data_IF_558926246152
#
_entry.id   IF_558926246152
#
_cell.length_a   1.000
_cell.length_b   1.000
_cell.length_c   1.000
_cell.angle_alpha   90.00
_cell.angle_beta   90.00
_cell.angle_gamma   90.00
#
_symmetry.space_group_name_H-M   'P 1'
#
loop_
_entity.id
_entity.type
_entity.pdbx_description
1 polymer ?
#
# COMPACT_ATOMS: atom_id res chain seq x y z
N UNK A 1 -23.54 -41.90 -28.49
CA UNK A 1 -23.21 -41.31 -29.20
C UNK A 1 -23.52 -39.49 -28.88
N UNK A 2 -22.36 -38.85 -28.34
CA UNK A 2 -22.79 -37.23 -27.87
C UNK A 2 -21.58 -36.80 -28.18
N UNK A 3 -21.67 -35.87 -29.53
CA UNK A 3 -20.72 -35.02 -30.05
C UNK A 3 -20.49 -33.54 -28.95
N UNK A 4 -19.48 -33.46 -28.71
CA UNK A 4 -18.89 -32.11 -27.84
C UNK A 4 -18.57 -31.24 -29.17
N UNK A 5 -19.23 -30.21 -29.07
CA UNK A 5 -19.57 -28.88 -29.98
C UNK A 5 -18.62 -27.85 -28.92
N UNK A 6 -17.01 -27.95 -29.04
CA UNK A 6 -16.28 -26.75 -28.62
C UNK A 6 -16.76 -25.86 -29.67
N UNK A 7 -16.78 -24.42 -29.15
CA UNK A 7 -16.81 -23.43 -29.91
C UNK A 7 -15.20 -23.15 -30.58
N UNK A 8 -15.30 -22.67 -32.03
CA UNK A 8 -14.00 -22.24 -32.23
C UNK A 8 -13.73 -20.53 -31.60
N UNK A 9 -12.23 -20.85 -30.68
CA UNK A 9 -11.69 -19.77 -30.20
C UNK A 9 -10.82 -19.48 -31.67
N UNK A 10 -10.92 -17.87 -31.96
CA UNK A 10 -10.36 -16.91 -32.93
C UNK A 10 -8.64 -17.30 -32.15
N UNK A 11 -8.23 -17.71 -33.16
CA UNK A 11 -6.50 -17.35 -32.21
C UNK A 11 -6.29 -15.74 -32.65
N UNK A 12 -5.78 -15.26 -31.52
CA UNK A 12 -5.01 -13.83 -31.40
C UNK A 12 -4.30 -13.80 -31.95
N UNK A 13 -4.48 -12.84 -33.21
CA UNK A 13 -3.20 -12.69 -34.21
C UNK A 13 -2.51 -11.53 -34.06
N UNK A 14 -2.88 -10.50 -32.88
CA UNK A 14 -1.95 -10.07 -31.99
C UNK A 14 -0.57 -10.25 -31.70
N UNK A 15 0.50 -10.27 -32.14
CA UNK A 15 1.87 -10.25 -31.43
C UNK A 15 2.18 -9.30 -30.81
N UNK A 16 2.09 -8.77 -29.22
CA UNK A 16 2.47 -7.77 -28.28
C UNK A 16 3.73 -7.94 -27.88
N UNK A 17 4.90 -7.07 -28.04
CA UNK A 17 5.82 -7.46 -27.46
C UNK A 17 6.20 -5.87 -26.67
N UNK A 18 6.51 -5.98 -25.37
CA UNK A 18 6.78 -4.60 -24.77
C UNK A 18 8.06 -4.10 -25.12
N UNK A 19 8.13 -2.82 -25.53
CA UNK A 19 9.35 -2.00 -26.02
C UNK A 19 9.57 -1.41 -24.74
N UNK A 20 11.09 -1.45 -24.03
CA UNK A 20 10.88 -0.97 -22.40
C UNK A 20 11.80 0.43 -23.08
N UNK A 21 10.72 1.59 -23.45
CA UNK A 21 11.52 2.63 -23.02
C UNK A 21 12.03 3.17 -21.85
N UNK A 22 13.00 3.60 -22.48
CA UNK A 22 13.96 4.22 -20.93
C UNK A 22 13.25 5.38 -20.85
N UNK A 23 12.84 5.89 -19.45
CA UNK A 23 12.35 7.05 -19.24
C UNK A 23 13.22 8.04 -19.44
N UNK A 24 12.89 9.34 -20.74
CA UNK A 24 14.23 10.33 -20.82
C UNK A 24 13.61 11.55 -20.07
N UNK A 25 14.59 12.17 -19.37
CA UNK A 25 14.51 13.77 -19.26
C UNK A 25 13.18 14.32 -19.74
N UNK A 26 12.36 14.49 -19.43
CA UNK A 26 10.92 15.24 -19.91
C UNK A 26 11.24 16.35 -20.53
N UNK A 27 12.41 17.34 -19.99
CA UNK A 27 12.63 18.83 -19.39
C UNK A 27 11.74 19.06 -18.72
N UNK A 28 12.26 20.39 -18.22
CA UNK A 28 11.69 21.15 -17.20
C UNK A 28 10.24 21.67 -17.08
N UNK A 29 9.91 22.39 -18.62
CA UNK A 29 8.54 22.64 -19.23
C UNK A 29 7.14 20.99 -18.85
N UNK A 30 7.76 19.88 -19.35
CA UNK A 30 6.88 18.74 -19.13
C UNK A 30 6.95 18.20 -17.70
N UNK A 31 7.84 18.42 -17.03
CA UNK A 31 7.98 17.82 -15.41
C UNK A 31 7.07 18.55 -14.32
N UNK A 32 6.77 20.12 -14.82
CA UNK A 32 5.96 20.70 -14.52
C UNK A 32 4.60 21.29 -14.63
N UNK A 33 4.41 20.35 -15.90
CA UNK A 33 3.11 20.15 -16.26
C UNK A 33 2.73 19.44 -15.62
N UNK A 34 3.79 17.82 -15.59
CA UNK A 34 3.09 16.89 -14.73
C UNK A 34 3.26 17.11 -13.09
N UNK A 35 3.66 18.21 -12.22
CA UNK A 35 3.77 18.22 -10.88
C UNK A 35 2.40 19.02 -10.96
N UNK A 36 1.80 20.10 -11.65
CA UNK A 36 0.95 20.67 -11.50
C UNK A 36 -0.51 20.21 -11.54
N UNK A 37 -0.39 19.01 -12.44
CA UNK A 37 -1.71 18.03 -12.70
C UNK A 37 -1.69 16.87 -11.20
N UNK A 38 -0.34 16.84 -10.79
CA UNK A 38 -0.65 16.04 -9.35
C UNK A 38 -1.32 16.69 -8.16
N UNK A 39 -0.94 17.90 -7.88
CA UNK A 39 -1.27 18.85 -7.23
C UNK A 39 -2.76 19.07 -7.07
N UNK A 40 -2.85 19.54 -8.91
CA UNK A 40 -4.29 20.01 -8.70
C UNK A 40 -5.65 18.24 -8.42
N UNK A 41 -5.04 16.95 -9.49
CA UNK A 41 -6.08 16.28 -8.56
C UNK A 41 -5.34 15.90 -7.29
N UNK A 42 -4.56 16.04 -6.33
CA UNK A 42 -4.62 15.93 -5.26
C UNK A 42 -5.60 16.65 -4.14
N UNK A 43 -5.62 18.37 -4.95
CA UNK A 43 -6.53 19.00 -4.31
C UNK A 43 -7.48 18.54 -4.54
N UNK A 44 -8.17 18.37 -5.61
CA UNK A 44 -9.36 17.89 -5.82
C UNK A 44 -9.84 16.67 -5.00
N UNK A 45 -9.19 15.85 -4.71
CA UNK A 45 -9.28 14.15 -4.12
C UNK A 45 -9.71 15.00 -2.38
N UNK A 46 -9.05 15.84 -1.79
CA UNK A 46 -9.58 16.05 -0.82
C UNK A 46 -10.20 17.13 -0.37
N UNK A 47 -10.39 18.23 -1.40
CA UNK A 47 -11.87 18.74 -1.54
C UNK A 47 -12.96 17.53 -1.64
N UNK A 48 -12.73 16.68 -2.53
CA UNK A 48 -13.83 15.88 -2.03
C UNK A 48 -14.16 14.97 -1.43
N UNK A 49 -13.26 14.82 -0.20
CA UNK A 49 -13.05 13.93 0.80
C UNK A 49 -14.01 14.93 1.63
N UNK A 50 -13.77 16.16 1.71
CA UNK A 50 -14.35 17.36 2.94
C UNK A 50 -15.64 17.45 2.46
N UNK A 51 -15.99 17.62 1.48
CA UNK A 51 -17.25 18.17 0.83
C UNK A 51 -18.58 17.25 0.94
N UNK A 52 -17.99 15.61 0.81
CA UNK A 52 -18.68 14.26 1.49
C UNK A 52 -18.80 14.12 3.03
N UNK A 53 -18.25 15.09 3.87
CA UNK A 53 -18.66 14.87 5.13
C UNK A 53 -17.54 14.36 6.03
N UNK A 54 -16.59 13.49 5.07
CA UNK A 54 -15.94 12.45 5.93
C UNK A 54 -16.34 11.11 6.03
N UNK A 55 -18.13 11.04 5.52
CA UNK A 55 -19.28 9.79 5.63
C UNK A 55 -18.12 8.90 5.64
N UNK A 56 -17.60 8.05 6.38
CA UNK A 56 -17.58 6.87 6.06
C UNK A 56 -18.81 6.02 6.15
N UNK A 57 -18.59 5.16 4.34
CA UNK A 57 -19.83 4.19 4.23
C UNK A 57 -20.17 3.49 5.72
N UNK A 58 -21.60 3.05 6.26
CA UNK A 58 -21.17 2.27 7.48
C UNK A 58 -20.82 0.83 7.40
N UNK A 59 -20.13 0.20 6.13
CA UNK A 59 -19.32 -0.65 5.57
C UNK A 59 -17.68 -0.76 5.99
N UNK A 60 -17.38 1.20 5.56
CA UNK A 60 -16.01 1.22 5.46
C UNK A 60 -14.88 0.88 6.60
N UNK A 61 -15.82 1.33 7.76
CA UNK A 61 -15.38 0.82 9.33
C UNK A 61 -14.76 -0.91 9.49
N UNK A 62 -15.55 -1.65 8.65
CA UNK A 62 -15.71 -3.16 8.58
C UNK A 62 -14.28 -3.32 7.36
N UNK A 63 -14.80 -2.90 6.18
CA UNK A 63 -13.75 -3.17 5.14
C UNK A 63 -12.09 -2.66 5.33
N UNK A 64 -12.23 -1.61 6.17
CA UNK A 64 -10.88 -1.53 6.46
C UNK A 64 -10.54 -2.14 7.59
N UNK A 65 -11.09 -2.37 8.61
CA UNK A 65 -10.80 -3.30 9.79
C UNK A 65 -10.18 -2.41 10.90
N UNK A 66 -10.83 -1.44 11.00
CA UNK A 66 -10.19 0.13 12.06
C UNK A 66 -9.69 -0.67 13.03
N UNK A 67 -10.65 -1.37 13.42
CA UNK A 67 -10.42 -1.78 14.71
C UNK A 67 -9.48 -2.99 15.22
N UNK A 68 -8.95 -3.31 13.69
CA UNK A 68 -7.66 -4.87 14.15
C UNK A 68 -6.62 -4.11 14.18
N UNK A 69 -6.35 -2.96 14.10
CA UNK A 69 -5.47 -2.47 13.98
C UNK A 69 -5.40 -1.64 15.39
N UNK A 70 -3.76 -1.20 15.92
CA UNK A 70 -3.59 -0.42 16.31
C UNK A 70 -2.36 0.54 16.87
N UNK A 71 -1.64 0.46 15.42
CA UNK A 71 -0.63 1.08 14.96
C UNK A 71 0.66 1.16 15.71
N UNK A 72 1.57 1.34 15.42
CA UNK A 72 3.11 1.71 15.70
C UNK A 72 3.24 2.17 17.06
N UNK A 73 2.92 2.84 17.68
CA UNK A 73 2.74 3.22 19.07
C UNK A 73 2.58 2.14 20.09
N UNK A 74 1.71 1.16 19.61
CA UNK A 74 1.18 0.09 20.60
C UNK A 74 2.21 -0.58 20.42
N UNK A 75 2.91 -0.90 19.25
CA UNK A 75 3.84 -1.58 19.16
C UNK A 75 5.16 -1.52 19.92
N UNK A 76 5.37 -0.27 20.03
CA UNK A 76 6.38 0.38 20.52
C UNK A 76 6.47 0.81 22.14
N UNK A 77 5.73 0.50 22.82
CA UNK A 77 5.55 0.06 24.07
C UNK A 77 6.38 -0.98 24.67
N UNK A 78 6.33 -1.54 23.78
CA UNK A 78 6.85 -3.32 24.30
C UNK A 78 8.42 -4.23 23.55
N UNK A 79 8.02 -3.42 22.40
CA UNK A 79 9.05 -3.72 21.16
C UNK A 79 10.06 -1.87 20.37
N UNK A 80 10.47 -1.65 21.48
CA UNK A 80 11.38 -0.49 21.65
C UNK A 80 12.07 -0.57 20.72
N UNK A 81 12.95 -1.65 20.49
CA UNK A 81 13.95 -1.87 19.84
C UNK A 81 13.78 -2.13 18.55
N UNK A 82 13.00 -2.30 18.00
CA UNK A 82 12.34 -2.70 16.71
C UNK A 82 11.84 -2.14 15.77
N UNK A 83 11.03 -0.73 16.90
CA UNK A 83 10.30 0.54 16.68
C UNK A 83 11.25 1.28 16.31
N UNK A 84 12.44 1.76 17.15
CA UNK A 84 13.50 2.24 16.69
C UNK A 84 14.51 1.86 15.66
N UNK A 85 14.62 0.69 15.28
CA UNK A 85 15.43 0.12 14.17
C UNK A 85 14.18 0.81 12.56
N UNK A 86 12.89 0.15 12.52
CA UNK A 86 11.75 0.39 11.76
C UNK A 86 12.08 2.02 11.38
N UNK A 87 12.12 2.40 12.03
CA UNK A 87 12.10 4.41 12.20
C UNK A 87 13.01 4.63 11.25
N UNK A 88 14.28 4.00 10.89
CA UNK A 88 15.11 4.44 10.41
C UNK A 88 15.32 4.09 8.82
N UNK A 89 14.34 3.18 8.64
CA UNK A 89 13.51 2.54 7.38
C UNK A 89 12.71 3.47 6.63
N UNK A 90 13.04 3.11 5.03
CA UNK A 90 12.40 3.80 4.28
C UNK A 90 10.67 3.98 4.46
N UNK A 91 10.45 2.48 4.90
CA UNK A 91 9.44 2.30 4.73
C UNK A 91 8.28 2.95 6.27
N UNK A 92 8.83 4.05 7.19
CA UNK A 92 8.39 4.56 8.26
C UNK A 92 8.43 5.99 7.23
N UNK A 93 9.31 6.11 6.32
CA UNK A 93 9.27 7.67 5.74
C UNK A 93 8.04 7.33 4.65
N UNK A 94 7.37 5.98 4.04
CA UNK A 94 6.78 5.77 2.92
C UNK A 94 5.59 6.83 2.10
N UNK A 95 4.82 7.24 3.54
CA UNK A 95 3.62 8.03 3.24
C UNK A 95 4.12 9.22 3.14
N UNK A 96 5.21 9.70 3.64
CA UNK A 96 5.88 11.22 3.41
C UNK A 96 5.94 11.40 2.23
N UNK A 97 6.56 10.83 1.23
CA UNK A 97 7.22 10.35 0.01
C UNK A 97 5.77 10.94 -1.34
N UNK A 98 4.74 10.31 -0.91
CA UNK A 98 3.18 10.77 -0.98
C UNK A 98 3.20 12.20 -1.09
N UNK A 99 2.94 12.32 0.34
CA UNK A 99 2.69 14.13 0.03
C UNK A 99 3.68 15.36 0.26
N UNK A 100 4.93 14.96 -0.05
CA UNK A 100 5.99 15.74 -1.03
C UNK A 100 6.33 15.79 -2.10
N UNK A 101 5.35 15.09 -3.00
CA UNK A 101 5.10 14.45 -4.34
C UNK A 101 3.48 14.97 -4.67
N UNK A 102 2.99 15.41 -3.47
CA UNK A 102 1.43 16.10 -4.56
C UNK A 102 0.59 14.78 -4.55
N UNK A 103 0.57 14.03 -3.57
CA UNK A 103 -0.09 12.80 -3.90
C UNK A 103 -0.52 12.30 -2.33
N UNK A 104 -0.81 12.72 -1.58
CA UNK A 104 -1.33 12.22 -0.22
C UNK A 104 -2.33 11.37 -0.24
N UNK A 105 -3.33 12.14 -1.39
CA UNK A 105 -4.79 12.02 -1.70
C UNK A 105 -5.00 10.84 -2.75
N UNK A 106 -3.96 10.43 -3.32
CA UNK A 106 -3.89 9.55 -3.91
C UNK A 106 -3.84 8.13 -3.86
N UNK A 107 -6.05 7.64 -4.30
CA UNK A 107 -6.02 6.25 -3.57
C UNK A 107 -5.51 4.90 -4.48
N UNK A 108 -4.86 5.52 -5.94
CA UNK A 108 -3.70 4.80 -6.77
C UNK A 108 -2.46 4.32 -5.41
N UNK A 109 -1.76 5.39 -5.07
CA UNK A 109 -0.69 4.97 -4.46
C UNK A 109 -1.18 4.54 -2.89
N UNK A 110 -2.32 4.93 -2.28
CA UNK A 110 -2.70 4.27 -0.66
C UNK A 110 -2.09 3.12 -0.75
N UNK A 111 -2.73 2.18 -1.62
CA UNK A 111 -2.87 0.65 -1.21
C UNK A 111 -0.83 0.08 -0.83
N UNK A 112 -0.01 0.63 -1.30
CA UNK A 112 1.52 0.31 -0.91
C UNK A 112 1.79 1.49 0.17
N UNK A 113 1.57 2.63 0.29
CA UNK A 113 2.17 4.04 1.24
C UNK A 113 1.49 3.78 2.60
N UNK A 114 0.11 2.95 2.98
CA UNK A 114 -0.82 2.91 4.29
C UNK A 114 -0.77 1.69 4.70
N UNK A 115 -0.64 1.73 5.97
CA UNK A 115 -0.84 0.18 6.69
C UNK A 115 -2.03 -0.76 6.32
N UNK A 116 -2.38 -1.70 5.92
CA UNK A 116 -3.01 -2.44 5.69
C UNK A 116 -3.97 -1.76 4.27
N UNK A 117 -3.56 -1.01 3.46
CA UNK A 117 -3.86 -0.61 2.16
C UNK A 117 -4.30 -1.51 0.96
N UNK A 118 -3.57 -3.22 1.35
CA UNK A 118 -3.79 -4.19 0.62
C UNK A 118 -4.63 -5.21 1.00
N UNK A 119 -5.53 -4.84 1.89
CA UNK A 119 -6.54 -5.60 2.89
C UNK A 119 -8.27 -5.55 2.50
N UNK A 120 -8.42 -4.45 1.65
CA UNK A 120 -9.70 -3.51 1.58
C UNK A 120 -9.66 -4.46 -0.50
N UNK A 121 -10.84 -4.56 -0.71
CA UNK A 121 -10.70 -5.40 -2.02
C UNK A 121 -10.68 -3.82 -2.80
N UNK A 122 -9.49 -3.77 -2.79
CA UNK A 122 -8.82 -2.88 -3.64
C UNK A 122 -8.80 -2.98 -4.93
N UNK A 123 -9.53 -3.93 -5.55
CA UNK A 123 -10.15 -4.14 -7.26
C UNK A 123 -10.77 -3.20 -7.83
N UNK A 124 -11.45 -2.53 -6.69
CA UNK A 124 -12.78 -1.72 -7.19
C UNK A 124 -12.26 -0.07 -7.55
N UNK A 125 -12.36 0.72 -8.03
CA UNK A 125 -12.22 2.17 -7.57
C UNK A 125 -12.82 2.52 -6.40
N UNK A 126 -14.38 2.11 -6.18
CA UNK A 126 -14.66 2.43 -4.59
C UNK A 126 -13.92 2.25 -3.58
N UNK A 127 -13.60 1.20 -3.90
CA UNK A 127 -12.89 0.56 -2.61
C UNK A 127 -11.18 0.80 -2.12
N UNK A 128 -10.73 1.84 -3.06
CA UNK A 128 -9.49 1.82 -3.38
C UNK A 128 -9.67 3.97 -2.61
N UNK A 129 -11.01 4.33 -3.10
CA UNK A 129 -11.21 5.96 -2.76
C UNK A 129 -11.43 5.71 -0.96
N UNK A 130 -11.93 4.84 -0.62
CA UNK A 130 -12.23 4.35 1.27
C UNK A 130 -10.42 4.44 1.79
N UNK A 131 -9.33 4.47 0.83
CA UNK A 131 -8.20 4.53 2.02
C UNK A 131 -8.19 5.90 2.07
N UNK A 132 -8.54 6.81 1.59
CA UNK A 132 -8.71 8.25 2.38
C UNK A 132 -9.15 8.56 3.35
N UNK A 133 -10.06 7.70 3.90
CA UNK A 133 -10.34 7.65 5.27
C UNK A 133 -9.19 6.95 5.93
N UNK A 134 -8.26 6.29 6.09
CA UNK A 134 -8.09 5.93 6.44
C UNK A 134 -6.95 6.87 7.90
N UNK A 135 -7.30 6.38 9.49
CA UNK A 135 -6.40 7.12 10.42
C UNK A 135 -5.11 7.49 10.28
N UNK A 136 -4.56 8.52 10.84
CA UNK A 136 -3.35 9.05 10.82
C UNK A 136 -1.89 8.30 11.02
N UNK A 137 -2.89 7.73 12.15
CA UNK A 137 -1.73 6.06 12.53
C UNK A 137 -1.45 5.00 11.82
N UNK A 138 -2.29 4.81 10.55
CA UNK A 138 -2.32 3.68 9.25
C UNK A 138 -1.38 5.02 8.27
N UNK A 139 -1.44 6.32 7.81
CA UNK A 139 -0.46 6.56 6.73
C UNK A 139 0.55 6.64 6.77
N UNK A 140 1.32 5.51 6.88
CA UNK A 140 2.43 5.11 7.27
C UNK A 140 2.80 2.94 6.92
N UNK A 141 3.70 2.74 6.57
CA UNK A 141 4.04 1.18 6.53
C UNK A 141 4.46 0.79 7.40
N UNK A 142 3.78 0.79 8.76
CA UNK A 142 4.18 0.22 9.88
C UNK A 142 4.21 -1.43 10.10
N UNK A 143 4.39 -1.88 11.27
CA UNK A 143 4.58 -3.45 11.66
C UNK A 143 3.85 -3.60 11.49
N UNK A 144 2.60 -3.90 11.34
CA UNK A 144 1.42 -4.07 11.11
C UNK A 144 1.04 -4.51 9.28
N UNK A 145 1.62 -3.93 8.51
CA UNK A 145 1.77 -4.11 6.97
C UNK A 145 1.99 -5.42 6.80
N UNK A 146 3.25 -5.93 7.73
CA UNK A 146 3.87 -7.01 7.58
C UNK A 146 3.76 -8.03 7.89
N UNK A 147 3.46 -7.81 9.86
CA UNK A 147 2.96 -8.62 10.67
C UNK A 147 1.46 -8.74 11.15
N UNK A 148 0.98 -8.20 9.74
CA UNK A 148 -1.19 -8.41 10.50
C UNK A 148 -1.55 -7.50 11.36
N UNK A 149 -2.86 -7.55 11.69
CA UNK A 149 -3.81 -6.63 12.29
C UNK A 149 -2.82 -7.01 14.03
N UNK A 150 -2.55 -5.95 14.62
CA UNK A 150 -1.80 -6.42 15.75
C UNK A 150 -2.92 -6.31 17.26
N UNK A 151 -4.16 -6.09 17.15
CA UNK A 151 -4.77 -5.58 18.33
C UNK A 151 -5.42 -6.47 19.77
N UNK A 152 -5.21 -7.78 18.77
CA UNK A 152 -5.46 -9.68 19.22
C UNK A 152 -4.08 -9.71 20.29
N UNK A 153 -2.68 -8.87 19.71
CA UNK A 153 -1.11 -9.76 20.19
C UNK A 153 -1.36 -8.63 20.88
N UNK A 154 -2.11 -7.39 20.86
CA UNK A 154 -1.34 -6.66 22.24
C UNK A 154 -2.25 -6.73 23.06
N UNK A 155 -3.50 -7.33 23.09
CA UNK A 155 -4.32 -7.48 24.35
C UNK A 155 -4.23 -9.13 24.86
N UNK A 156 -3.44 -9.83 24.18
CA UNK A 156 -2.68 -11.09 24.78
C UNK A 156 -1.37 -11.51 24.46
N UNK A 157 -1.00 -10.53 24.78
CA UNK A 157 0.64 -11.31 23.71
C UNK A 157 1.72 -12.53 23.90
N UNK A 158 1.16 -13.08 25.28
CA UNK A 158 1.50 -14.20 25.35
C UNK A 158 0.61 -15.70 24.45
N UNK A 159 -0.40 -15.52 24.52
CA UNK A 159 -1.11 -16.53 23.73
C UNK A 159 -1.40 -16.14 22.18
N UNK A 160 -1.60 -14.78 22.00
CA UNK A 160 -1.67 -14.65 20.53
C UNK A 160 -0.30 -13.97 19.58
N UNK A 161 0.43 -14.78 18.78
CA UNK A 161 1.49 -14.39 17.92
C UNK A 161 1.57 -13.72 16.82
N UNK A 162 2.42 -12.61 16.58
CA UNK A 162 1.66 -11.73 15.40
C UNK A 162 2.47 -13.04 14.19
N UNK A 163 2.46 -12.93 13.42
CA UNK A 163 3.49 -13.10 12.13
C UNK A 163 4.68 -12.77 11.79
N UNK A 164 6.08 -13.88 12.37
CA UNK A 164 6.60 -13.36 13.24
C UNK A 164 7.59 -12.89 11.85
N UNK A 165 7.62 -14.13 10.82
CA UNK A 165 8.08 -14.22 9.07
C UNK A 165 7.49 -13.98 8.71
N UNK A 166 7.15 -12.77 7.96
CA UNK A 166 6.33 -12.47 6.79
C UNK A 166 6.43 -13.29 5.42
N UNK A 167 5.47 -13.45 4.99
CA UNK A 167 5.66 -14.24 3.31
C UNK A 167 6.39 -13.26 2.36
N UNK A 168 7.21 -13.60 1.25
CA UNK A 168 7.79 -12.88 0.57
C UNK A 168 6.95 -12.04 -0.18
N UNK A 169 5.28 -12.96 -0.68
CA UNK A 169 4.48 -12.33 -1.26
C UNK A 169 3.85 -10.77 -1.04
N UNK A 170 3.78 -10.52 0.86
CA UNK A 170 3.56 -9.58 1.14
C UNK A 170 4.52 -8.23 0.39
N UNK A 171 5.58 -8.76 0.70
CA UNK A 171 6.52 -7.89 -0.04
C UNK A 171 6.45 -7.63 -1.52
N UNK A 172 6.07 -8.34 -2.13
CA UNK A 172 5.53 -8.17 -3.98
C UNK A 172 4.21 -7.99 -3.82
N UNK A 173 3.68 -7.35 -3.02
CA UNK A 173 2.08 -6.72 -3.24
C UNK A 173 2.47 -5.32 -3.34
N UNK A 174 3.13 -5.26 -2.77
CA UNK A 174 3.96 -3.45 -3.52
C UNK A 174 5.59 -3.34 -3.70
N UNK A 175 6.24 -4.23 -4.14
CA UNK A 175 7.22 -4.12 -5.36
C UNK A 175 7.08 -4.64 -5.94
N UNK A 176 6.42 -4.35 -6.61
CA UNK A 176 6.11 -5.08 -8.14
C UNK A 176 7.13 -4.61 -9.22
N UNK A 177 7.14 -5.06 -10.59
CA UNK A 177 8.28 -4.21 -11.74
C UNK A 177 7.29 -2.78 -11.83
N UNK A 178 6.71 -2.42 -11.61
CA UNK A 178 5.50 -1.21 -12.03
C UNK A 178 6.33 -0.27 -11.00
N UNK A 179 6.14 -0.60 -10.02
CA UNK A 179 6.50 0.55 -8.51
C UNK A 179 8.05 0.19 -8.03
N UNK A 180 8.59 -0.43 -8.30
CA UNK A 180 9.98 -0.71 -7.89
C UNK A 180 10.91 -1.74 -9.05
N UNK A 181 11.32 -1.04 -9.85
CA UNK A 181 11.92 -1.81 -10.94
C UNK A 181 13.40 -2.63 -10.38
N UNK A 182 14.32 -2.09 -9.55
CA UNK A 182 15.10 -3.13 -9.36
C UNK A 182 14.78 -3.51 -7.66
N UNK A 183 13.56 -4.12 -7.44
CA UNK A 183 13.19 -4.99 -6.16
C UNK A 183 14.05 -6.48 -6.28
N UNK A 184 14.81 -6.65 -5.32
CA UNK A 184 15.43 -7.73 -5.41
C UNK A 184 15.11 -8.28 -3.59
N UNK A 185 14.24 -9.36 -3.78
CA UNK A 185 13.72 -10.13 -2.32
C UNK A 185 14.80 -10.26 -1.49
N UNK A 186 16.03 -10.96 -1.75
CA UNK A 186 16.67 -11.41 -0.79
C UNK A 186 17.72 -10.21 -0.30
N UNK A 187 17.86 -9.49 -1.15
CA UNK A 187 18.82 -8.04 -0.68
C UNK A 187 18.14 -7.32 -0.67
N UNK A 188 17.13 -6.88 -0.62
CA UNK A 188 16.43 -5.90 0.75
C UNK A 188 15.64 -6.21 2.28
N UNK A 189 15.70 -7.68 2.17
CA UNK A 189 15.09 -8.14 3.34
C UNK A 189 15.92 -7.74 4.27
N UNK A 190 17.39 -8.17 4.64
CA UNK A 190 18.51 -7.36 5.12
C UNK A 190 18.46 -6.27 6.06
N UNK A 191 17.76 -5.14 5.00
CA UNK A 191 17.94 -4.22 5.32
C UNK A 191 16.35 -3.35 6.10
N UNK A 192 15.53 -4.45 6.18
CA UNK A 192 14.07 -4.17 6.61
C UNK A 192 14.04 -5.02 7.75
N UNK A 193 14.80 -6.40 7.99
CA UNK A 193 14.75 -7.61 8.96
C UNK A 193 14.84 -6.46 10.45
N UNK A 194 13.79 -6.30 11.12
CA UNK A 194 13.91 -5.75 12.86
C UNK A 194 14.70 -6.97 13.54
N UNK A 195 15.56 -5.94 14.49
CA UNK A 195 16.20 -6.61 15.37
C UNK A 195 15.41 -7.75 16.16
N UNK A 196 16.46 -8.81 16.74
CA UNK A 196 15.77 -10.11 16.67
C UNK A 196 15.44 -9.12 18.76
N UNK A 197 14.43 -9.25 18.61
CA UNK A 197 13.76 -9.40 20.54
C UNK A 197 13.77 -10.62 21.34
#
# INVERSE_FOLDING_TARGET
>A
MAENNATPVCPNTFNSTFLPVKPVSSGDAVDTIVQDIKNSTNAYQKARLISQGGEIPPKTKDVLQLHEFTGVPYCTSCHEKQAAFWATTAHAGAFTTLVKSGQGYNPECLPCHSTGGNITPSSSHEGRDMLLLLPENRQIIGCEACHGPGRQHSLAPDRIQPVRIPAQKICAGCHTPEQDDDFHYERKMGKIACPNG
#
